data_IF_255878307855
#
_entry.id   IF_255878307855
#
_cell.length_a   1.000
_cell.length_b   1.000
_cell.length_c   1.000
_cell.angle_alpha   90.00
_cell.angle_beta   90.00
_cell.angle_gamma   90.00
#
_symmetry.space_group_name_H-M   'P 1'
#
loop_
_entity.id
_entity.type
_entity.pdbx_description
1 polymer ?
#
# COMPACT_ATOMS: atom_id res chain seq x y z
N UNK A 1 5.51 17.09 -66.63
CA UNK A 1 4.66 17.05 -65.16
C UNK A 1 5.37 17.06 -64.21
N UNK A 2 5.86 17.29 -63.06
CA UNK A 2 5.86 18.84 -62.89
C UNK A 2 6.72 18.43 -61.51
N UNK A 3 7.88 18.68 -61.57
CA UNK A 3 8.91 18.92 -60.28
C UNK A 3 8.41 19.85 -59.45
N UNK A 4 7.98 20.00 -58.12
CA UNK A 4 7.50 21.00 -57.67
C UNK A 4 9.17 21.26 -56.67
N UNK A 5 9.74 22.50 -57.32
CA UNK A 5 10.57 23.14 -56.76
C UNK A 5 10.41 23.59 -55.60
N UNK A 6 10.31 23.06 -53.99
CA UNK A 6 10.04 23.06 -52.49
C UNK A 6 11.48 24.78 -52.71
N UNK A 7 10.66 25.79 -52.54
CA UNK A 7 11.45 27.19 -52.48
C UNK A 7 12.03 27.42 -51.18
N UNK A 8 13.81 27.31 -51.27
CA UNK A 8 14.42 28.00 -50.34
C UNK A 8 13.81 28.24 -48.95
N UNK A 9 13.24 28.96 -49.60
CA UNK A 9 12.34 30.29 -48.65
C UNK A 9 11.63 29.76 -47.85
N UNK A 10 10.50 28.77 -48.50
CA UNK A 10 9.57 27.55 -47.46
C UNK A 10 10.82 26.42 -46.74
N UNK A 11 11.75 26.34 -46.94
CA UNK A 11 12.08 24.91 -45.91
C UNK A 11 13.12 26.10 -45.17
N UNK A 12 13.40 27.17 -45.08
CA UNK A 12 14.35 28.04 -44.20
C UNK A 12 13.11 28.50 -43.22
N UNK A 13 12.15 28.94 -43.57
CA UNK A 13 10.95 29.76 -42.75
C UNK A 13 10.19 28.29 -41.27
N UNK A 14 10.34 26.94 -42.30
CA UNK A 14 9.73 25.74 -41.93
C UNK A 14 11.01 25.61 -40.40
N UNK A 15 11.77 25.48 -40.84
CA UNK A 15 13.62 25.07 -39.92
C UNK A 15 13.39 26.63 -38.66
N UNK A 16 12.83 27.95 -39.16
CA UNK A 16 13.15 28.49 -38.11
C UNK A 16 11.99 28.56 -37.55
N UNK A 17 10.62 27.91 -37.95
CA UNK A 17 9.24 27.98 -37.05
C UNK A 17 9.31 26.65 -35.98
N UNK A 18 10.17 25.87 -36.58
CA UNK A 18 10.70 24.06 -35.90
C UNK A 18 11.58 24.74 -34.74
N UNK A 19 12.59 25.57 -34.95
CA UNK A 19 13.20 26.33 -33.90
C UNK A 19 12.93 27.21 -32.71
N UNK A 20 12.08 28.03 -33.12
CA UNK A 20 11.26 28.99 -32.52
C UNK A 20 9.76 28.07 -31.43
N UNK A 21 8.85 26.94 -31.78
CA UNK A 21 8.48 25.97 -30.89
C UNK A 21 9.30 24.91 -30.26
N UNK A 22 11.12 24.60 -31.11
CA UNK A 22 11.82 24.10 -30.11
C UNK A 22 12.14 25.07 -28.75
N UNK A 23 12.29 26.12 -28.80
CA UNK A 23 12.70 26.98 -28.01
C UNK A 23 11.60 27.54 -26.61
N UNK A 24 10.02 27.27 -27.07
CA UNK A 24 8.91 27.12 -26.01
C UNK A 24 8.64 26.31 -24.99
N UNK A 25 9.56 24.95 -25.07
CA UNK A 25 9.22 24.40 -23.81
C UNK A 25 10.43 24.35 -22.44
N UNK A 26 10.84 25.01 -22.33
CA UNK A 26 11.99 25.90 -21.40
C UNK A 26 11.16 26.55 -20.22
N UNK A 27 10.41 26.68 -20.57
CA UNK A 27 10.16 28.01 -19.29
C UNK A 27 8.08 27.56 -18.61
N UNK A 28 7.94 26.41 -17.69
CA UNK A 28 6.87 26.48 -16.77
C UNK A 28 7.43 25.67 -15.82
N UNK A 29 7.99 26.59 -15.13
CA UNK A 29 8.10 26.69 -13.49
C UNK A 29 7.93 27.76 -13.35
N UNK A 30 6.63 28.35 -13.00
CA UNK A 30 6.48 30.14 -12.74
C UNK A 30 7.04 29.26 -11.25
N UNK A 31 7.96 30.39 -10.74
CA UNK A 31 9.06 29.89 -9.56
C UNK A 31 8.26 30.76 -8.44
N UNK A 32 8.25 29.32 -7.36
CA UNK A 32 8.37 29.31 -6.18
C UNK A 32 9.21 30.41 -5.80
N UNK A 33 8.72 31.92 -5.29
CA UNK A 33 9.56 32.86 -4.92
C UNK A 33 11.26 32.56 -4.69
N UNK A 34 12.10 32.33 -5.08
CA UNK A 34 13.07 32.35 -4.96
C UNK A 34 13.18 30.96 -4.07
N UNK A 35 12.40 30.09 -3.60
CA UNK A 35 12.60 29.01 -3.22
C UNK A 35 12.61 27.80 -3.76
N UNK A 36 13.55 26.87 -3.59
CA UNK A 36 13.86 25.57 -4.27
C UNK A 36 14.50 25.49 -5.63
N UNK A 37 14.66 23.85 -6.51
CA UNK A 37 15.12 24.39 -7.85
C UNK A 37 14.49 23.11 -8.60
N UNK A 38 13.99 23.09 -9.47
CA UNK A 38 13.66 21.64 -10.41
C UNK A 38 14.55 21.08 -10.20
N UNK A 39 13.98 19.49 -10.21
CA UNK A 39 14.70 17.91 -9.79
C UNK A 39 14.39 17.65 -11.60
N UNK A 40 15.66 17.24 -11.62
CA UNK A 40 15.75 15.90 -12.87
C UNK A 40 15.18 15.00 -12.50
N UNK A 41 14.63 14.45 -13.47
CA UNK A 41 13.87 12.78 -14.07
C UNK A 41 15.20 11.76 -13.43
N UNK A 42 16.03 12.04 -13.18
CA UNK A 42 17.46 11.19 -13.00
C UNK A 42 17.21 11.09 -11.19
N UNK A 43 17.55 12.62 -10.41
CA UNK A 43 17.33 12.46 -9.42
C UNK A 43 16.14 12.10 -8.64
N UNK A 44 15.16 11.98 -9.28
CA UNK A 44 13.82 11.50 -8.95
C UNK A 44 13.97 10.11 -8.70
N UNK A 45 13.81 9.69 -10.00
CA UNK A 45 13.92 7.46 -10.62
C UNK A 45 14.22 6.66 -9.25
N UNK A 46 15.28 7.10 -7.80
CA UNK A 46 15.50 6.52 -7.14
C UNK A 46 14.20 6.51 -5.85
N UNK A 47 13.53 7.39 -5.85
CA UNK A 47 12.18 7.37 -5.44
C UNK A 47 10.94 7.74 -5.81
N UNK A 48 10.99 7.92 -7.37
CA UNK A 48 9.54 7.57 -8.12
C UNK A 48 9.53 5.88 -8.52
N UNK A 49 9.35 5.23 -7.48
CA UNK A 49 8.92 3.81 -7.81
C UNK A 49 7.87 2.98 -6.97
N UNK A 50 7.09 3.97 -7.43
CA UNK A 50 5.58 3.76 -6.67
C UNK A 50 4.49 3.09 -7.29
N UNK A 51 3.95 1.56 -6.95
CA UNK A 51 2.79 0.95 -7.50
C UNK A 51 1.87 1.16 -7.27
N UNK A 52 0.49 1.49 -8.27
CA UNK A 52 -0.33 2.00 -8.19
C UNK A 52 -1.58 0.57 -7.69
N UNK A 53 -2.99 0.38 -7.81
CA UNK A 53 -3.04 -0.52 -7.08
C UNK A 53 -3.69 -1.38 -8.43
N UNK A 54 -4.15 -0.54 -10.00
CA UNK A 54 -3.83 -0.97 -11.01
C UNK A 54 -2.81 -1.98 -11.72
N UNK A 55 -1.68 -2.07 -11.10
CA UNK A 55 -0.43 -2.35 -11.24
C UNK A 55 0.31 -1.54 -12.15
N UNK A 56 -0.33 0.44 -12.55
CA UNK A 56 0.89 1.00 -13.50
C UNK A 56 1.65 1.36 -11.83
N UNK A 57 2.62 1.49 -12.79
CA UNK A 57 4.39 2.01 -12.13
C UNK A 57 4.87 0.24 -11.56
N UNK A 58 4.52 -0.62 -11.91
CA UNK A 58 5.32 -2.47 -11.61
C UNK A 58 6.30 -2.40 -12.86
N UNK A 59 7.91 -2.35 -12.36
CA UNK A 59 8.68 -2.52 -13.25
C UNK A 59 9.05 -3.81 -13.52
N UNK A 60 9.84 -4.06 -14.95
CA UNK A 60 10.18 -5.52 -15.45
C UNK A 60 10.80 -5.77 -14.73
N UNK A 61 10.13 -7.64 -14.53
CA UNK A 61 10.91 -8.37 -13.54
C UNK A 61 9.51 -9.75 -13.28
N UNK A 62 10.49 -10.81 -12.90
CA UNK A 62 9.60 -12.15 -12.94
C UNK A 62 10.37 -12.78 -11.62
N UNK A 63 9.26 -13.17 -10.72
CA UNK A 63 9.82 -14.55 -9.97
C UNK A 63 8.76 -15.53 -9.68
N UNK A 64 9.45 -17.18 -9.17
CA UNK A 64 8.40 -18.28 -8.88
C UNK A 64 7.99 -17.88 -7.23
N UNK A 65 7.10 -18.82 -7.30
CA UNK A 65 6.95 -19.50 -5.69
C UNK A 65 8.48 -19.81 -4.87
N UNK A 66 8.75 -21.02 -5.90
CA UNK A 66 9.68 -21.45 -5.01
C UNK A 66 11.06 -20.74 -4.98
N UNK A 67 11.76 -19.66 -6.01
CA UNK A 67 12.09 -18.83 -5.76
C UNK A 67 12.46 -18.13 -4.33
N UNK A 68 10.91 -17.36 -4.48
CA UNK A 68 9.82 -16.12 -3.07
C UNK A 68 10.21 -17.16 -2.11
N UNK A 69 10.03 -18.61 -1.96
CA UNK A 69 10.32 -19.15 -0.73
C UNK A 69 11.72 -18.97 -0.20
N UNK A 70 12.91 -19.19 -0.96
CA UNK A 70 13.89 -19.13 -0.69
C UNK A 70 14.39 -18.21 -0.27
N UNK A 71 14.06 -16.91 -0.58
CA UNK A 71 14.09 -15.51 -0.15
C UNK A 71 13.53 -15.47 1.00
N UNK A 72 11.99 -15.73 0.99
CA UNK A 72 11.66 -15.67 2.25
C UNK A 72 11.73 -16.32 3.45
N UNK A 73 12.74 -17.73 3.32
CA UNK A 73 13.20 -18.06 4.81
C UNK A 73 14.25 -17.22 5.17
N UNK A 74 15.63 -16.70 3.71
CA UNK A 74 16.63 -16.25 4.26
C UNK A 74 16.55 -14.84 5.07
N UNK A 75 15.32 -13.83 4.42
CA UNK A 75 15.20 -12.46 5.19
C UNK A 75 13.36 -12.05 5.75
N UNK A 76 12.79 -12.75 5.90
CA UNK A 76 11.33 -12.89 6.25
C UNK A 76 11.11 -13.73 7.35
N UNK A 77 11.25 -14.85 7.35
CA UNK A 77 10.78 -15.83 8.10
C UNK A 77 11.36 -15.92 9.80
N UNK A 78 12.01 -14.98 9.99
CA UNK A 78 12.95 -14.56 11.30
C UNK A 78 11.67 -13.57 12.35
N UNK A 79 10.51 -13.04 11.97
CA UNK A 79 9.92 -12.33 11.82
C UNK A 79 8.22 -12.36 11.61
N UNK A 80 8.37 -13.08 10.45
CA UNK A 80 7.08 -13.42 10.00
C UNK A 80 6.37 -14.99 10.34
N UNK A 81 7.40 -15.99 10.53
CA UNK A 81 7.37 -17.15 11.13
C UNK A 81 7.79 -18.74 9.81
N UNK A 82 8.03 -19.73 9.55
CA UNK A 82 8.85 -20.33 8.61
C UNK A 82 7.27 -20.21 7.83
N UNK A 83 6.41 -20.38 7.85
CA UNK A 83 5.04 -20.53 7.21
C UNK A 83 3.95 -19.18 7.10
N UNK A 84 4.15 -18.26 7.39
CA UNK A 84 3.91 -16.68 7.48
C UNK A 84 2.84 -16.74 8.71
N UNK A 85 2.95 -17.68 10.10
CA UNK A 85 2.22 -17.47 11.21
C UNK A 85 2.37 -16.38 12.27
N UNK A 86 3.39 -15.74 11.62
CA UNK A 86 3.93 -14.49 12.66
C UNK A 86 4.84 -15.08 13.49
N UNK A 87 5.89 -14.16 13.75
CA UNK A 87 6.54 -14.61 15.17
C UNK A 87 5.68 -13.59 16.61
N UNK A 88 5.81 -14.00 17.62
CA UNK A 88 5.37 -12.70 18.65
C UNK A 88 5.39 -11.52 18.11
N UNK A 89 4.36 -10.47 18.14
CA UNK A 89 4.12 -9.44 17.73
C UNK A 89 4.70 -8.99 16.58
N UNK A 90 4.61 -10.05 15.70
CA UNK A 90 4.85 -9.63 14.14
C UNK A 90 3.97 -10.13 13.50
N UNK A 91 3.63 -9.11 12.23
CA UNK A 91 2.31 -9.50 11.49
C UNK A 91 2.49 -10.99 11.27
N UNK A 92 1.00 -11.84 10.74
CA UNK A 92 1.35 -12.78 9.97
C UNK A 92 1.03 -12.89 8.53
N UNK A 93 0.87 -13.88 7.85
CA UNK A 93 0.88 -13.60 6.14
C UNK A 93 -0.69 -14.18 6.03
N UNK A 94 -0.96 -15.11 6.67
CA UNK A 94 -2.42 -16.21 6.58
C UNK A 94 -3.06 -15.56 7.74
N UNK A 95 -4.48 -14.81 7.56
CA UNK A 95 -5.21 -14.64 8.87
C UNK A 95 -6.56 -15.41 8.36
N UNK A 96 -7.50 -15.29 9.24
CA UNK A 96 -8.82 -15.30 9.23
C UNK A 96 -9.50 -15.43 7.53
N UNK A 97 -10.47 -16.16 6.99
CA UNK A 97 -11.33 -15.52 5.74
C UNK A 97 -11.99 -14.67 6.02
N UNK A 98 -12.55 -13.74 5.02
CA UNK A 98 -13.38 -12.74 4.68
C UNK A 98 -14.47 -13.24 5.50
N UNK A 99 -15.10 -13.71 5.71
CA UNK A 99 -16.64 -14.75 5.77
C UNK A 99 -16.30 -14.23 7.40
N UNK A 100 -15.15 -15.59 7.75
CA UNK A 100 -14.75 -15.45 9.37
C UNK A 100 -14.52 -14.37 10.06
N UNK A 101 -14.03 -13.11 9.53
CA UNK A 101 -13.89 -11.87 10.38
C UNK A 101 -15.42 -11.59 10.21
N UNK A 102 -16.27 -11.42 9.48
CA UNK A 102 -17.69 -11.14 9.42
C UNK A 102 -18.68 -11.62 10.50
N UNK A 103 -17.99 -12.93 10.59
CA UNK A 103 -18.84 -13.58 11.80
C UNK A 103 -18.30 -13.06 13.08
N UNK A 104 -16.53 -13.21 13.16
CA UNK A 104 -16.02 -12.57 14.59
C UNK A 104 -16.58 -10.85 15.18
N UNK A 105 -16.90 -9.94 13.86
CA UNK A 105 -17.18 -9.11 14.10
C UNK A 105 -18.69 -8.57 14.53
N UNK A 106 -19.64 -9.42 13.97
CA UNK A 106 -20.92 -9.71 15.11
C UNK A 106 -20.81 -10.24 16.02
N UNK A 107 -19.91 -10.81 16.58
CA UNK A 107 -19.73 -11.44 18.32
C UNK A 107 -19.23 -10.51 18.76
N UNK A 108 -18.28 -9.03 18.55
CA UNK A 108 -17.47 -8.21 18.97
C UNK A 108 -16.07 -8.90 19.47
N UNK A 109 -15.90 -10.07 18.33
CA UNK A 109 -14.49 -10.70 18.18
C UNK A 109 -13.29 -9.83 16.96
N UNK A 110 -13.80 -9.22 16.18
CA UNK A 110 -12.69 -8.44 15.16
C UNK A 110 -11.83 -8.03 16.02
N UNK A 111 -10.58 -9.01 15.78
CA UNK A 111 -9.22 -8.01 16.34
C UNK A 111 -8.36 -8.12 15.27
N UNK A 112 -7.02 -7.17 15.30
CA UNK A 112 -6.19 -6.88 14.47
C UNK A 112 -5.37 -8.61 14.05
N UNK A 113 -5.07 -9.45 15.30
CA UNK A 113 -4.83 -10.75 14.47
C UNK A 113 -5.47 -11.49 14.46
N UNK A 114 -6.82 -11.17 14.05
CA UNK A 114 -7.66 -12.29 12.69
C UNK A 114 -7.19 -12.04 11.16
N UNK A 115 -6.68 -10.98 10.90
CA UNK A 115 -6.58 -10.56 9.66
C UNK A 115 -5.03 -11.13 9.07
N UNK A 116 -5.11 -11.04 7.71
CA UNK A 116 -3.74 -11.33 7.27
C UNK A 116 -3.96 -10.87 5.81
N UNK A 117 -2.75 -11.23 4.83
CA UNK A 117 -2.59 -10.89 3.35
C UNK A 117 -4.37 -11.30 2.49
N UNK A 118 -4.87 -13.12 2.90
CA UNK A 118 -5.67 -13.14 2.57
C UNK A 118 -7.44 -12.03 2.54
N UNK A 119 -7.28 -11.94 3.72
CA UNK A 119 -8.51 -10.89 4.22
C UNK A 119 -8.59 -9.83 4.46
N UNK A 120 -7.39 -8.92 4.38
CA UNK A 120 -7.17 -7.51 4.18
C UNK A 120 -6.48 -7.07 3.13
N UNK A 121 -5.79 -7.40 2.42
CA UNK A 121 -5.50 -6.81 0.97
C UNK A 121 -6.06 -6.79 0.09
N UNK A 122 -6.49 -5.85 -0.22
CA UNK A 122 -6.97 -5.22 -1.76
C UNK A 122 -6.61 -5.91 -3.22
N UNK A 123 -5.37 -5.80 -2.85
CA UNK A 123 -4.66 -5.57 -4.21
C UNK A 123 -3.51 -6.25 -4.39
N UNK A 124 -2.72 -7.27 -5.52
CA UNK A 124 -1.93 -7.62 -5.57
C UNK A 124 -0.34 -6.78 -5.62
N UNK A 125 -0.64 -5.56 -6.50
CA UNK A 125 0.21 -4.80 -6.69
C UNK A 125 0.68 -4.12 -5.34
N UNK A 126 -0.05 -3.77 -4.99
CA UNK A 126 -0.14 -3.06 -3.27
C UNK A 126 1.38 -3.59 -2.44
N UNK A 127 1.04 -5.11 -2.35
CA UNK A 127 1.99 -5.87 -1.80
C UNK A 127 3.12 -6.14 -2.35
N UNK A 128 2.97 -6.15 -3.75
CA UNK A 128 4.60 -6.00 -4.15
C UNK A 128 5.05 -4.10 -4.16
N UNK A 129 4.12 -3.43 -4.29
CA UNK A 129 4.99 -2.23 -3.91
C UNK A 129 5.52 -2.19 -2.82
N UNK A 130 4.51 -2.88 -1.37
CA UNK A 130 5.31 -2.32 -0.21
C UNK A 130 6.53 -3.69 0.09
N UNK A 131 6.44 -4.90 -0.48
CA UNK A 131 7.50 -5.44 -0.47
C UNK A 131 9.21 -4.66 -0.77
N UNK A 132 8.63 -4.49 -2.19
CA UNK A 132 10.14 -3.72 -2.88
C UNK A 132 10.64 -2.81 -2.14
N UNK A 133 9.62 -1.73 -1.57
CA UNK A 133 9.66 -0.46 -1.06
C UNK A 133 10.15 -0.48 0.73
N UNK A 134 9.57 -1.07 1.59
CA UNK A 134 9.90 -0.98 2.89
C UNK A 134 10.57 -2.68 3.52
N UNK A 135 10.36 -3.62 2.96
CA UNK A 135 10.78 -5.17 3.41
C UNK A 135 12.22 -5.23 2.63
N UNK A 136 13.47 -5.90 3.40
CA UNK A 136 12.82 -6.53 4.90
C UNK A 136 12.96 -5.14 5.69
N UNK A 137 12.33 -5.41 6.91
CA UNK A 137 12.16 -4.54 7.63
C UNK A 137 13.61 -3.58 8.32
N UNK A 138 14.54 -4.55 8.33
CA UNK A 138 15.85 -4.59 8.49
C UNK A 138 16.96 -3.84 7.71
N UNK A 139 16.28 -4.06 6.23
CA UNK A 139 17.00 -3.16 5.03
C UNK A 139 15.92 -3.13 3.63
N UNK A 140 15.43 -1.84 4.13
CA UNK A 140 14.15 -1.58 3.03
C UNK A 140 14.90 -1.76 1.79
N UNK A 141 14.06 -1.15 0.45
CA UNK A 141 15.11 -1.30 -0.86
C UNK A 141 16.04 -2.25 -1.48
N UNK A 142 16.32 -3.19 -0.35
CA UNK A 142 17.19 -4.36 -0.70
C UNK A 142 17.17 -5.38 -1.84
N UNK A 143 15.46 -5.65 -2.08
CA UNK A 143 15.75 -6.39 -3.12
C UNK A 143 15.55 -5.90 -4.51
N UNK A 144 15.79 -6.59 -5.08
CA UNK A 144 15.70 -6.66 -6.57
C UNK A 144 14.56 -6.47 -7.18
N UNK A 145 13.87 -6.47 -8.58
CA UNK A 145 12.49 -6.21 -9.22
C UNK A 145 12.29 -8.13 -8.75
N UNK A 146 12.74 -9.01 -8.93
CA UNK A 146 12.98 -10.26 -9.39
C UNK A 146 12.78 -10.76 -7.95
N UNK A 147 13.67 -10.54 -7.00
CA UNK A 147 13.53 -10.86 -5.59
C UNK A 147 12.18 -10.15 -5.35
N UNK A 148 11.96 -9.50 -5.50
CA UNK A 148 10.25 -8.62 -5.08
C UNK A 148 9.45 -9.55 -5.54
N UNK A 149 9.11 -9.91 -6.82
CA UNK A 149 8.28 -10.39 -7.58
C UNK A 149 8.22 -12.10 -6.80
N UNK A 150 9.27 -12.42 -6.59
CA UNK A 150 9.23 -13.91 -6.26
C UNK A 150 8.74 -13.77 -4.79
N UNK A 151 9.22 -13.32 -4.16
CA UNK A 151 9.20 -12.54 -2.25
C UNK A 151 6.70 -12.52 -2.44
N UNK A 152 6.78 -11.63 -3.14
CA UNK A 152 5.05 -11.49 -3.11
C UNK A 152 4.58 -12.40 -3.78
N UNK A 153 4.81 -13.67 -4.82
CA UNK A 153 4.47 -14.56 -5.25
C UNK A 153 4.20 -15.71 -4.16
N UNK A 154 5.19 -16.35 -2.95
CA UNK A 154 5.65 -17.17 -2.35
C UNK A 154 4.54 -16.50 -1.21
N UNK A 155 4.42 -14.87 -0.71
CA UNK A 155 3.64 -14.49 -0.32
C UNK A 155 2.16 -15.07 0.28
N UNK A 156 1.54 -14.47 -1.47
CA UNK A 156 0.68 -14.97 -2.15
C UNK A 156 0.10 -16.17 -1.96
N UNK A 157 1.11 -17.61 -1.87
CA UNK A 157 1.19 -18.47 -2.13
C UNK A 157 0.91 -19.12 -1.05
N UNK A 158 1.93 -19.08 0.52
CA UNK A 158 1.55 -19.10 1.82
C UNK A 158 0.38 -18.67 2.42
N UNK A 159 -0.77 -17.12 1.63
CA UNK A 159 -2.15 -16.46 2.00
C UNK A 159 -2.64 -17.26 1.61
N UNK A 160 -2.86 -18.46 0.66
CA UNK A 160 -4.00 -19.15 0.01
C UNK A 160 -4.07 -18.57 -1.16
N UNK A 161 -4.08 -17.25 -1.86
CA UNK A 161 -4.42 -16.60 -2.73
C UNK A 161 -4.51 -17.44 -4.36
N UNK A 162 -3.07 -17.79 -4.24
CA UNK A 162 -3.00 -18.57 -5.10
C UNK A 162 -2.26 -20.17 -4.53
N UNK A 163 -2.26 -20.86 -5.84
CA UNK A 163 -2.37 -22.16 -5.62
C UNK A 163 -0.84 -23.10 -5.98
N UNK A 164 -0.72 -22.85 -7.17
CA UNK A 164 0.07 -23.23 -7.78
C UNK A 164 1.46 -23.48 -7.29
N UNK A 165 2.32 -23.95 -6.56
CA UNK A 165 3.08 -24.11 -6.24
C UNK A 165 4.82 -24.00 -7.38
N UNK A 166 4.83 -23.66 -8.55
CA UNK A 166 5.26 -23.65 -9.73
C UNK A 166 5.06 -21.94 -10.65
N UNK A 167 4.21 -21.47 -9.94
CA UNK A 167 3.81 -20.06 -10.55
C UNK A 167 4.44 -19.15 -10.53
N UNK A 168 4.95 -18.22 -11.41
CA UNK A 168 5.93 -17.13 -11.93
C UNK A 168 5.01 -16.22 -11.73
N UNK A 169 5.22 -15.56 -11.19
CA UNK A 169 4.15 -14.07 -10.80
C UNK A 169 5.42 -13.41 -11.67
N UNK A 170 4.24 -12.53 -12.64
CA UNK A 170 5.43 -10.63 -13.23
C UNK A 170 4.22 -9.94 -13.25
N UNK A 171 4.57 -8.71 -13.88
CA UNK A 171 3.81 -7.63 -13.71
C UNK A 171 2.34 -8.01 -14.28
N UNK A 172 1.58 -9.17 -15.01
CA UNK A 172 0.36 -9.58 -15.59
C UNK A 172 -0.36 -10.47 -14.79
N UNK A 173 0.75 -11.75 -13.96
CA UNK A 173 -0.04 -12.02 -13.06
C UNK A 173 -0.63 -11.28 -11.64
N UNK A 174 0.17 -10.44 -11.18
CA UNK A 174 -0.15 -9.45 -10.33
C UNK A 174 -1.78 -8.40 -10.71
N UNK A 175 -1.70 -8.07 -11.41
CA UNK A 175 -2.85 -7.62 -12.12
C UNK A 175 -4.04 -8.49 -12.42
N UNK A 176 -4.30 -9.87 -12.48
CA UNK A 176 -4.87 -10.34 -12.85
C UNK A 176 -5.32 -11.38 -11.21
N UNK A 177 -4.12 -11.77 -10.64
CA UNK A 177 -4.43 -11.93 -9.73
C UNK A 177 -5.64 -11.10 -8.38
N UNK A 178 -6.94 -11.62 -8.23
CA UNK A 178 -8.10 -10.82 -7.48
C UNK A 178 -7.71 -11.37 -6.21
N UNK A 179 -7.74 -10.15 -5.23
CA UNK A 179 -7.38 -10.77 -3.50
C UNK A 179 -9.08 -10.81 -3.36
N UNK A 180 -9.29 -11.36 -1.83
CA UNK A 180 -10.22 -11.74 -1.70
C UNK A 180 -11.01 -10.68 -0.63
N UNK A 181 -10.04 -9.61 0.11
CA UNK A 181 -10.68 -8.59 0.21
C UNK A 181 -10.95 -6.91 -0.85
N UNK A 182 -10.78 -7.28 -2.35
CA UNK A 182 -10.31 -6.26 -2.91
C UNK A 182 -12.42 -5.43 -2.95
N UNK A 183 -13.35 -6.46 -2.91
CA UNK A 183 -14.66 -5.49 -3.14
C UNK A 183 -14.99 -5.02 -1.66
N UNK A 184 -14.39 -5.34 -0.68
CA UNK A 184 -14.99 -5.30 0.77
C UNK A 184 -14.42 -3.47 1.34
N UNK A 185 -13.54 -2.89 -0.06
CA UNK A 185 -13.37 -1.16 0.94
C UNK A 185 -14.32 -0.26 -0.25
N UNK A 186 -14.66 0.50 0.44
CA UNK A 186 -15.62 1.85 -0.01
C UNK A 186 -15.15 3.15 0.49
N UNK A 187 -15.42 4.29 -0.59
CA UNK A 187 -15.10 5.73 0.15
C UNK A 187 -16.01 5.93 0.89
N UNK A 188 -15.12 6.62 2.27
CA UNK A 188 -15.66 6.97 3.00
C UNK A 188 -17.39 7.88 3.10
N UNK A 189 -18.66 7.46 3.43
CA UNK A 189 -19.83 8.34 2.83
C UNK A 189 -20.03 9.30 4.11
N UNK A 190 -18.99 9.45 5.03
CA UNK A 190 -20.05 10.09 6.09
C UNK A 190 -20.33 11.34 5.49
N UNK A 191 -21.17 12.55 6.71
CA UNK A 191 -21.59 11.81 7.48
C UNK A 191 -22.49 11.36 6.92
N UNK A 192 -23.22 9.59 7.52
CA UNK A 192 -23.83 8.64 6.91
C UNK A 192 -24.70 8.74 8.09
N UNK A 193 -24.68 9.51 9.27
CA UNK A 193 -25.79 9.22 10.20
C UNK A 193 -26.60 10.78 10.37
N UNK A 194 -27.94 10.60 10.80
CA UNK A 194 -28.77 12.23 10.50
C UNK A 194 -28.67 12.56 11.84
N UNK A 195 -27.74 12.69 13.05
CA UNK A 195 -28.28 12.58 14.37
C UNK A 195 -28.62 14.07 14.80
N UNK A 196 -29.63 14.32 15.00
CA UNK A 196 -30.37 15.22 16.03
C UNK A 196 -29.99 15.37 17.11
N UNK A 197 -29.21 16.34 17.89
CA UNK A 197 -28.71 16.82 19.13
C UNK A 197 -29.95 16.46 20.25
N UNK A 198 -29.84 15.00 20.96
CA UNK A 198 -31.00 15.54 22.45
C UNK A 198 -30.78 16.61 23.25
N UNK A 199 -31.71 16.71 23.44
CA UNK A 199 -31.92 18.61 24.27
C UNK A 199 -32.37 17.90 25.60
N UNK A 200 -33.25 17.52 25.93
CA UNK A 200 -33.99 17.10 27.13
C UNK A 200 -34.05 15.50 27.07
N UNK A 201 -33.70 15.12 28.71
CA UNK A 201 -34.15 13.53 29.05
C UNK A 201 -33.21 12.47 28.03
N UNK A 202 -32.33 12.45 27.73
CA UNK A 202 -31.24 12.23 26.75
C UNK A 202 -31.22 10.72 27.41
N UNK A 203 -31.57 9.91 28.31
CA UNK A 203 -30.63 8.76 28.98
C UNK A 203 -31.91 8.04 29.97
N UNK A 204 -32.10 7.06 29.55
CA UNK A 204 -32.30 6.86 31.25
C UNK A 204 -31.97 6.07 32.59
N UNK A 205 -30.55 6.60 32.49
CA UNK A 205 -30.02 6.51 33.55
C UNK A 205 -28.27 6.79 33.67
N UNK A 206 -28.02 6.96 34.48
CA UNK A 206 -26.43 7.07 34.43
C UNK A 206 -25.36 6.34 33.27
N UNK A 207 -24.89 6.28 32.74
CA UNK A 207 -24.09 5.45 31.84
C UNK A 207 -23.29 5.05 33.22
N UNK A 208 -22.90 3.78 32.73
CA UNK A 208 -21.92 2.30 33.42
C UNK A 208 -20.85 2.25 32.50
N UNK A 209 -19.69 2.42 33.15
CA UNK A 209 -18.43 1.87 32.64
C UNK A 209 -18.31 0.64 32.63
N UNK A 210 -18.04 0.19 30.90
CA UNK A 210 -18.17 -1.20 30.50
C UNK A 210 -16.52 -2.04 30.45
N UNK A 211 -15.69 -0.60 30.77
CA UNK A 211 -14.45 -0.35 30.16
C UNK A 211 -13.66 0.53 30.86
N UNK A 212 -12.47 0.28 31.24
CA UNK A 212 -11.26 1.34 31.66
C UNK A 212 -9.93 1.23 30.84
N UNK A 213 -9.41 2.24 29.92
CA UNK A 213 -7.93 1.72 29.29
C UNK A 213 -7.26 1.61 30.82
N UNK A 214 -6.86 0.56 30.48
CA UNK A 214 -5.96 -0.04 31.82
C UNK A 214 -5.14 0.49 32.20
N UNK A 215 -5.10 1.33 33.48
CA UNK A 215 -4.06 2.03 34.02
C UNK A 215 -3.12 1.30 34.55
N UNK A 216 -1.84 1.85 34.05
CA UNK A 216 -0.33 1.21 33.98
C UNK A 216 0.48 0.48 32.49
N UNK A 217 -0.26 0.66 31.42
CA UNK A 217 0.24 0.51 30.24
C UNK A 217 1.53 1.60 29.70
N UNK A 218 1.04 3.22 30.31
CA UNK A 218 2.00 4.15 29.89
C UNK A 218 3.24 3.59 31.03
N UNK A 219 4.18 3.69 30.44
CA UNK A 219 5.42 3.87 32.03
C UNK A 219 5.44 4.47 32.57
N UNK A 220 4.36 5.31 33.39
CA UNK A 220 4.19 5.96 34.23
C UNK A 220 3.24 5.35 35.17
N UNK A 221 3.55 5.32 36.85
CA UNK A 221 2.49 4.40 37.46
C UNK A 221 1.83 5.79 38.20
N UNK A 222 2.27 6.70 38.31
CA UNK A 222 2.04 8.25 38.95
C UNK A 222 0.73 8.39 39.11
N UNK A 223 -0.01 8.11 38.03
CA UNK A 223 -1.33 7.82 38.05
C UNK A 223 -2.76 6.74 39.07
N UNK A 224 -2.06 6.01 39.67
CA UNK A 224 -2.80 4.77 40.06
C UNK A 224 -3.41 5.43 41.12
N UNK A 225 -3.90 6.84 41.62
CA UNK A 225 -4.49 7.17 42.56
C UNK A 225 -5.96 7.50 41.85
N UNK A 226 -6.85 6.51 41.87
CA UNK A 226 -8.35 7.07 41.47
C UNK A 226 -8.82 8.32 42.94
N UNK A 227 -8.54 9.17 42.52
CA UNK A 227 -8.85 10.07 43.59
C UNK A 227 -10.58 10.19 43.53
N UNK A 228 -11.23 9.92 44.41
CA UNK A 228 -12.95 9.74 44.51
C UNK A 228 -13.39 11.06 43.89
N UNK A 229 -14.45 11.78 42.97
CA UNK A 229 -15.15 12.44 42.97
C UNK A 229 -15.51 13.00 44.11
N UNK A 230 -14.83 14.06 44.64
CA UNK A 230 -15.98 14.96 45.52
C UNK A 230 -17.14 15.36 45.07
N UNK A 231 -18.09 15.36 46.19
CA UNK A 231 -19.33 15.19 45.57
C UNK A 231 -19.78 17.17 46.04
#
# INVERSE_FOLDING_TARGET
MSNSEVSKSALVKSVLAAALFAVSSLSFAAGTDGIGKPISEKDIAPWNISVHFDGDGLPPGKGSVGDGEKIYQAKCAMCHGEFGEGAKGYPKMLGETVEHIRELAQKGEDTVGARGINSLWGHAPTLYDYIRRAMPFFAPQSLSNDEAYATTCYVLYIAEIVKDDKLVCDASVLKATKMPSQDNYYTDPRPDVKNVRCMNDCSKGAPEVTGMAVVGVSGDTSRNEAKPANH
#
